data_IF_832909772105
#
_entry.id   IF_832909772105
#
_cell.length_a   1.000
_cell.length_b   1.000
_cell.length_c   1.000
_cell.angle_alpha   90.00
_cell.angle_beta   90.00
_cell.angle_gamma   90.00
#
_symmetry.space_group_name_H-M   'P 1'
#
loop_
_entity.id
_entity.type
_entity.pdbx_description
1 polymer ?
#
# COMPACT_ATOMS: atom_id res chain seq x y z
N UNK A 1 3.11 40.34 -44.26
CA UNK A 1 3.07 40.46 -42.49
C UNK A 1 1.82 38.93 -41.94
N UNK A 2 2.36 38.04 -42.62
CA UNK A 2 1.03 37.14 -42.26
C UNK A 2 1.10 36.49 -40.80
N UNK A 3 -0.11 36.93 -40.23
CA UNK A 3 -0.80 36.36 -38.63
C UNK A 3 -0.89 34.56 -38.92
N UNK A 4 -0.09 33.96 -38.69
CA UNK A 4 -0.50 32.46 -38.57
C UNK A 4 -1.76 32.39 -37.30
N UNK A 5 -3.08 31.78 -37.67
CA UNK A 5 -3.98 31.44 -36.59
C UNK A 5 -3.27 30.69 -36.12
N UNK A 6 -3.68 31.10 -34.67
CA UNK A 6 -3.33 30.36 -33.30
C UNK A 6 -4.52 29.09 -33.58
N UNK A 7 -4.05 27.79 -33.60
CA UNK A 7 -4.97 26.84 -33.66
C UNK A 7 -4.85 26.44 -32.34
N UNK A 8 -6.27 26.93 -31.26
CA UNK A 8 -6.89 26.12 -30.89
C UNK A 8 -7.38 25.05 -30.61
N UNK A 9 -6.48 23.80 -29.99
CA UNK A 9 -6.48 22.75 -29.25
C UNK A 9 -7.81 22.66 -28.68
N UNK A 10 -9.39 22.70 -29.34
CA UNK A 10 -10.10 22.18 -28.71
C UNK A 10 -10.13 20.98 -28.69
N UNK A 11 -10.56 20.38 -27.42
CA UNK A 11 -10.02 19.16 -26.29
C UNK A 11 -11.82 18.83 -26.26
N UNK A 12 -12.38 17.98 -27.36
CA UNK A 12 -13.29 17.57 -27.21
C UNK A 12 -13.62 16.60 -26.43
N UNK A 13 -14.47 17.31 -25.23
CA UNK A 13 -14.82 16.65 -23.94
C UNK A 13 -16.40 15.47 -24.40
N UNK A 14 -15.88 14.41 -25.27
CA UNK A 14 -16.58 13.39 -25.79
C UNK A 14 -17.35 12.63 -24.10
N UNK A 15 -17.41 13.13 -23.48
CA UNK A 15 -18.57 12.35 -22.10
C UNK A 15 -19.78 11.09 -22.51
N UNK A 16 -19.01 10.75 -22.71
CA UNK A 16 -19.57 9.01 -23.49
C UNK A 16 -20.58 8.71 -22.19
N UNK A 17 -21.38 8.40 -21.84
CA UNK A 17 -22.29 7.57 -21.02
C UNK A 17 -22.29 6.61 -21.34
N UNK A 18 -21.71 5.05 -21.02
CA UNK A 18 -22.15 3.87 -20.83
C UNK A 18 -22.93 3.12 -19.45
N UNK A 19 -24.14 2.52 -19.75
CA UNK A 19 -24.65 1.74 -18.53
C UNK A 19 -23.89 0.59 -19.14
N UNK A 20 -23.39 0.38 -17.40
CA UNK A 20 -22.72 -0.94 -16.93
C UNK A 20 -23.85 -1.95 -16.89
N UNK A 21 -23.70 -3.37 -16.92
CA UNK A 21 -23.97 -4.30 -16.91
C UNK A 21 -25.53 -4.40 -15.47
N UNK A 22 -25.25 -3.55 -14.10
CA UNK A 22 -25.01 -3.34 -13.21
C UNK A 22 -26.20 -2.25 -12.76
N UNK A 23 -27.32 -1.49 -13.87
CA UNK A 23 -27.25 0.12 -13.58
C UNK A 23 -26.72 1.13 -13.63
N UNK A 24 -25.68 1.00 -13.41
CA UNK A 24 -24.56 2.14 -13.10
C UNK A 24 -24.23 2.60 -14.14
N UNK A 25 -24.30 3.99 -14.78
CA UNK A 25 -24.19 4.69 -16.06
C UNK A 25 -22.19 5.58 -15.20
N UNK A 26 -21.32 4.96 -16.42
CA UNK A 26 -19.85 5.64 -16.49
C UNK A 26 -20.46 6.53 -17.43
N UNK A 27 -19.19 7.41 -16.83
CA UNK A 27 -18.96 8.65 -17.64
C UNK A 27 -16.97 8.58 -18.03
N UNK A 28 -17.14 8.69 -19.20
CA UNK A 28 -15.55 8.61 -19.84
C UNK A 28 -14.85 9.64 -20.29
N UNK A 29 -13.75 10.16 -20.04
CA UNK A 29 -13.34 10.84 -21.02
C UNK A 29 -12.24 10.51 -22.08
N UNK A 30 -11.98 10.64 -23.50
CA UNK A 30 -11.02 10.39 -24.33
C UNK A 30 -9.97 10.74 -24.29
N UNK A 31 -8.59 10.45 -24.37
CA UNK A 31 -7.60 11.06 -24.75
C UNK A 31 -6.89 9.98 -25.82
N UNK A 32 -6.17 10.22 -26.85
CA UNK A 32 -5.16 9.92 -27.44
C UNK A 32 -5.67 7.90 -28.00
N UNK A 33 -6.70 7.77 -28.32
CA UNK A 33 -7.79 6.81 -28.24
C UNK A 33 -7.95 5.66 -27.36
N UNK A 34 -7.84 6.40 -25.88
CA UNK A 34 -7.87 5.62 -24.76
C UNK A 34 -9.32 6.22 -23.81
N UNK A 35 -9.49 6.06 -22.80
CA UNK A 35 -10.45 5.84 -22.23
C UNK A 35 -10.36 6.46 -20.83
N UNK A 36 -10.99 7.06 -20.22
CA UNK A 36 -10.61 6.83 -18.64
C UNK A 36 -11.76 7.57 -17.80
N UNK A 37 -12.19 6.48 -17.20
CA UNK A 37 -12.98 6.64 -16.48
C UNK A 37 -13.69 7.72 -15.55
N UNK A 38 -13.83 8.56 -15.51
CA UNK A 38 -14.02 10.10 -14.87
C UNK A 38 -14.88 10.08 -13.43
N UNK A 39 -16.33 9.46 -13.90
CA UNK A 39 -17.50 9.34 -13.00
C UNK A 39 -18.12 8.34 -12.93
N UNK A 40 -18.99 7.99 -12.00
CA UNK A 40 -19.87 7.03 -12.28
C UNK A 40 -21.72 7.77 -11.55
N UNK A 41 -22.66 7.03 -11.96
CA UNK A 41 -23.75 7.67 -11.13
C UNK A 41 -24.66 6.27 -11.25
N UNK A 42 -25.45 6.62 -10.21
CA UNK A 42 -26.03 5.58 -9.52
C UNK A 42 -25.84 4.11 -8.40
N UNK A 43 -25.84 3.35 -8.23
CA UNK A 43 -25.22 2.26 -7.60
C UNK A 43 -25.58 0.97 -7.67
N UNK A 44 -24.56 0.34 -7.23
CA UNK A 44 -24.48 -0.97 -7.30
C UNK A 44 -23.69 -2.00 -6.83
N UNK A 45 -24.07 -2.99 -6.37
CA UNK A 45 -23.32 -3.90 -5.48
C UNK A 45 -21.68 -4.44 -6.28
N UNK A 46 -21.88 -5.11 -7.36
CA UNK A 46 -21.02 -5.58 -7.90
C UNK A 46 -20.74 -4.64 -9.28
N UNK A 47 -19.17 -4.53 -9.67
CA UNK A 47 -18.91 -3.86 -11.30
C UNK A 47 -17.88 -4.52 -11.46
N UNK A 48 -17.80 -4.70 -12.73
CA UNK A 48 -16.95 -5.32 -13.44
C UNK A 48 -16.05 -4.05 -14.36
N UNK A 49 -15.59 -3.20 -14.39
CA UNK A 49 -15.05 -2.54 -14.97
C UNK A 49 -15.02 -3.64 -16.66
N UNK A 50 -15.18 -2.70 -17.89
CA UNK A 50 -15.28 -3.10 -19.39
C UNK A 50 -14.12 -3.08 -19.73
N UNK A 51 -13.03 -3.59 -20.45
CA UNK A 51 -11.92 -3.51 -21.19
C UNK A 51 -11.66 -2.67 -21.76
N UNK A 52 -13.27 -2.37 -22.73
CA UNK A 52 -13.15 -1.37 -23.82
C UNK A 52 -14.56 -1.33 -23.64
N UNK A 53 -14.67 0.07 -24.31
CA UNK A 53 -15.99 0.76 -24.41
C UNK A 53 -16.20 1.70 -25.87
N UNK A 54 -17.32 0.99 -26.58
CA UNK A 54 -17.44 1.68 -28.20
C UNK A 54 -15.90 1.26 -28.85
N UNK A 55 -15.44 -0.06 -28.63
CA UNK A 55 -14.07 -0.41 -29.10
C UNK A 55 -13.05 0.22 -29.03
N UNK A 56 -13.07 1.18 -27.99
CA UNK A 56 -11.69 1.71 -26.95
C UNK A 56 -11.36 1.53 -26.05
N UNK A 57 -10.33 0.89 -25.55
CA UNK A 57 -9.79 0.66 -24.39
C UNK A 57 -10.02 1.45 -23.25
N UNK A 58 -10.54 0.86 -21.82
CA UNK A 58 -10.45 1.64 -21.07
C UNK A 58 -9.50 1.23 -20.53
N UNK A 59 -8.58 2.67 -20.01
CA UNK A 59 -7.20 2.21 -19.85
C UNK A 59 -7.11 3.21 -18.35
N UNK A 60 -7.91 3.93 -18.09
CA UNK A 60 -7.88 4.89 -16.70
C UNK A 60 -8.96 5.04 -15.87
N UNK A 61 -8.85 4.74 -14.45
CA UNK A 61 -9.79 4.89 -13.50
C UNK A 61 -9.26 6.32 -12.82
N UNK A 62 -9.97 7.64 -13.08
CA UNK A 62 -9.97 8.77 -12.69
C UNK A 62 -10.11 8.72 -10.82
N UNK A 63 -9.88 9.86 -10.38
CA UNK A 63 -9.89 10.12 -9.24
C UNK A 63 -11.42 9.77 -8.35
N UNK A 64 -11.50 9.80 -7.74
CA UNK A 64 -13.10 9.62 -7.04
C UNK A 64 -14.02 8.90 -8.06
N UNK A 65 -13.83 8.41 -8.99
CA UNK A 65 -14.66 7.92 -10.20
C UNK A 65 -15.80 7.03 -9.59
N UNK A 66 -15.48 6.26 -8.25
CA UNK A 66 -16.19 5.50 -7.83
C UNK A 66 -16.58 5.62 -6.21
N UNK A 67 -16.01 6.65 -5.38
CA UNK A 67 -16.27 7.23 -4.51
C UNK A 67 -17.74 6.81 -3.89
N UNK A 68 -17.97 6.35 -2.54
CA UNK A 68 -19.24 6.04 -1.90
C UNK A 68 -20.22 5.63 -2.85
N UNK A 69 -20.24 4.57 -2.97
CA UNK A 69 -21.27 3.78 -4.50
C UNK A 69 -21.58 2.60 -3.99
N UNK A 70 -21.09 2.38 -2.72
CA UNK A 70 -21.71 1.02 -1.95
C UNK A 70 -21.02 -0.48 -2.44
N UNK A 71 -20.55 -0.32 -3.67
CA UNK A 71 -19.67 -1.63 -3.74
C UNK A 71 -19.21 -2.67 -2.98
N UNK A 72 -19.34 -3.78 -2.92
CA UNK A 72 -19.26 -4.64 -2.26
C UNK A 72 -17.81 -5.58 -2.83
N UNK A 73 -18.10 -5.80 -4.45
CA UNK A 73 -17.03 -6.63 -5.18
C UNK A 73 -16.89 -5.31 -6.66
N UNK A 74 -15.11 -5.72 -6.82
CA UNK A 74 -15.01 -4.75 -8.05
C UNK A 74 -13.97 -5.81 -8.61
N UNK A 75 -14.04 -6.08 -9.96
CA UNK A 75 -13.10 -6.05 -10.86
C UNK A 75 -12.54 -5.48 -12.01
N UNK A 76 -11.08 -4.82 -11.96
CA UNK A 76 -10.27 -3.97 -12.83
C UNK A 76 -9.53 -5.08 -13.69
N UNK A 77 -9.42 -4.70 -15.21
CA UNK A 77 -9.64 -5.96 -15.86
C UNK A 77 -7.67 -5.09 -16.17
N UNK A 78 -7.29 -6.01 -17.61
CA UNK A 78 -5.89 -5.92 -18.01
C UNK A 78 -6.02 -4.90 -18.54
N UNK A 79 -6.91 -4.22 -18.89
CA UNK A 79 -6.55 -3.18 -19.90
C UNK A 79 -6.34 -1.44 -19.19
N UNK A 80 -6.95 -1.45 -17.69
CA UNK A 80 -6.13 -0.32 -17.25
C UNK A 80 -5.19 -0.59 -16.46
N UNK A 81 -4.49 0.39 -16.83
CA UNK A 81 -2.75 0.68 -16.56
C UNK A 81 -2.76 1.65 -15.28
N UNK A 82 -3.64 2.51 -14.95
CA UNK A 82 -3.59 3.80 -13.52
C UNK A 82 -5.24 3.73 -12.77
N UNK A 83 -4.87 3.68 -11.77
CA UNK A 83 -6.08 4.07 -11.05
C UNK A 83 -6.14 5.56 -10.32
N UNK A 84 -6.33 6.19 -10.34
CA UNK A 84 -6.47 7.54 -9.61
C UNK A 84 -6.78 7.77 -7.94
N UNK A 85 -6.84 8.57 -7.33
CA UNK A 85 -6.93 8.92 -6.20
C UNK A 85 -8.21 9.35 -5.67
N UNK A 86 -8.38 8.15 -4.66
CA UNK A 86 -9.54 7.75 -3.31
C UNK A 86 -10.43 7.09 -4.57
N UNK A 87 -9.96 6.21 -6.02
CA UNK A 87 -11.29 6.14 -7.34
C UNK A 87 -12.01 4.94 -6.71
N UNK A 88 -11.89 4.37 -5.36
CA UNK A 88 -12.80 3.37 -4.96
C UNK A 88 -13.29 3.45 -3.96
N UNK A 89 -12.28 4.42 -2.88
CA UNK A 89 -12.57 5.05 -1.26
C UNK A 89 -13.85 4.92 -0.52
N UNK A 90 -13.75 5.02 0.23
CA UNK A 90 -15.30 5.01 1.21
C UNK A 90 -16.04 3.74 0.67
N UNK A 91 -15.81 2.92 0.47
CA UNK A 91 -17.14 1.82 -0.27
C UNK A 91 -17.36 0.60 0.78
N UNK A 92 -18.08 -0.58 0.19
CA UNK A 92 -17.97 -1.50 1.10
C UNK A 92 -17.27 -3.04 0.42
N UNK A 93 -16.11 -2.61 -0.65
CA UNK A 93 -15.72 -3.76 -0.85
C UNK A 93 -14.73 -4.46 0.54
N UNK A 94 -15.42 -6.22 0.19
CA UNK A 94 -14.62 -6.92 0.53
C UNK A 94 -13.82 -8.01 -0.17
N UNK A 95 -13.98 -8.04 -1.49
CA UNK A 95 -13.16 -8.52 -2.51
C UNK A 95 -12.66 -7.20 -3.10
N UNK A 96 -11.56 -7.38 -3.61
CA UNK A 96 -10.47 -6.64 -4.84
C UNK A 96 -10.14 -7.53 -6.33
N UNK A 97 -10.25 -7.49 -6.89
CA UNK A 97 -9.15 -8.26 -8.07
C UNK A 97 -8.46 -7.15 -9.01
N UNK A 98 -7.74 -6.49 -8.98
CA UNK A 98 -6.63 -5.57 -10.08
C UNK A 98 -6.02 -6.40 -10.96
N UNK A 99 -6.14 -6.15 -12.29
CA UNK A 99 -5.83 -6.63 -13.80
C UNK A 99 -3.73 -6.57 -13.66
N UNK A 100 -3.32 -7.26 -14.37
CA UNK A 100 -1.42 -7.48 -14.36
C UNK A 100 -1.24 -5.98 -15.20
N UNK A 101 -1.80 -5.60 -15.90
CA UNK A 101 -1.55 -4.51 -16.51
C UNK A 101 -1.33 -3.01 -15.73
N UNK A 102 -1.80 -2.85 -14.19
CA UNK A 102 -2.24 -1.74 -13.65
C UNK A 102 -1.09 -1.61 -13.05
N UNK A 103 -0.18 -0.18 -13.54
CA UNK A 103 1.02 0.17 -13.20
C UNK A 103 1.04 1.06 -11.81
N UNK A 104 -0.26 2.11 -11.48
CA UNK A 104 -0.01 2.71 -10.49
C UNK A 104 -1.11 2.67 -10.05
N UNK A 105 -1.55 2.48 -8.64
CA UNK A 105 -2.69 2.73 -7.54
C UNK A 105 -2.20 4.15 -6.52
N UNK A 106 -3.36 4.82 -7.09
CA UNK A 106 -3.08 6.53 -6.80
C UNK A 106 -3.28 6.60 -4.86
N UNK A 107 -3.36 7.55 -4.71
CA UNK A 107 -3.42 7.66 -2.82
C UNK A 107 -4.76 7.20 -2.72
N UNK A 108 -4.63 6.89 -1.46
CA UNK A 108 -6.34 6.60 -1.23
C UNK A 108 -7.53 5.78 -1.92
N UNK A 109 -6.85 5.34 -2.87
CA UNK A 109 -7.70 4.57 -4.03
C UNK A 109 -8.36 3.30 -3.40
N UNK A 110 -8.25 2.83 -2.73
CA UNK A 110 -9.19 1.86 -1.74
C UNK A 110 -9.40 2.06 -0.31
N UNK A 111 -9.14 3.03 -0.13
CA UNK A 111 -8.98 3.57 1.89
C UNK A 111 -10.79 3.28 2.26
N UNK A 112 -10.97 3.27 3.24
CA UNK A 112 -12.10 2.95 4.07
C UNK A 112 -13.17 2.34 3.49
N UNK A 113 -12.31 0.96 3.61
CA UNK A 113 -13.34 -0.47 2.78
C UNK A 113 -13.37 -1.20 3.78
N UNK A 114 -14.10 -2.90 3.49
CA UNK A 114 -14.06 -3.79 3.68
C UNK A 114 -13.02 -5.08 3.69
N UNK A 115 -12.18 -4.51 3.05
CA UNK A 115 -11.44 -5.63 2.00
C UNK A 115 -10.69 -6.83 3.14
N UNK A 116 -11.03 -8.19 2.76
CA UNK A 116 -10.25 -8.96 3.13
C UNK A 116 -9.84 -9.99 2.20
N UNK A 117 -10.42 -10.29 0.72
CA UNK A 117 -9.54 -11.01 -0.03
C UNK A 117 -8.96 -9.83 -1.21
N UNK A 118 -7.81 -9.98 -1.62
CA UNK A 118 -6.90 -8.75 -2.20
C UNK A 118 -6.22 -9.33 -3.09
N UNK A 119 -6.16 -9.31 -4.23
CA UNK A 119 -5.21 -9.59 -5.75
C UNK A 119 -4.78 -8.54 -6.37
N UNK A 120 -3.75 -8.24 -6.53
CA UNK A 120 -2.72 -6.80 -7.06
C UNK A 120 -2.36 -7.95 -8.08
N UNK A 121 -2.59 -7.20 -9.18
CA UNK A 121 -2.05 -7.51 -10.28
C UNK A 121 -0.02 -7.57 -10.46
N UNK A 122 0.27 -8.05 -11.15
CA UNK A 122 2.11 -8.38 -11.04
C UNK A 122 2.62 -7.33 -11.84
N UNK A 123 1.98 -6.27 -12.44
CA UNK A 123 2.80 -5.45 -13.01
C UNK A 123 2.19 -4.05 -12.12
N UNK A 124 2.13 -3.74 -11.12
CA UNK A 124 1.55 -2.62 -10.37
C UNK A 124 3.24 -2.51 -9.41
N UNK A 125 3.62 -1.50 -9.89
CA UNK A 125 5.00 -0.48 -9.43
C UNK A 125 4.69 0.54 -8.31
N UNK A 126 3.85 1.03 -8.12
CA UNK A 126 3.77 2.00 -7.41
C UNK A 126 2.15 1.78 -6.64
N UNK A 127 2.78 1.98 -5.13
CA UNK A 127 1.07 1.53 -4.09
C UNK A 127 1.03 2.95 -3.22
N UNK A 128 0.29 3.80 -3.70
CA UNK A 128 0.32 5.67 -3.20
C UNK A 128 -0.12 5.37 -1.67
N UNK A 129 -0.21 6.46 -1.59
CA UNK A 129 -0.24 6.64 0.04
C UNK A 129 -1.35 6.33 0.60
N UNK A 130 -1.64 5.74 1.47
CA UNK A 130 -2.81 5.16 2.09
C UNK A 130 -3.90 4.08 1.54
N UNK A 131 -3.04 3.61 -0.03
CA UNK A 131 -3.93 3.03 -1.19
C UNK A 131 -4.84 1.93 -0.55
N UNK A 132 -4.65 1.20 0.20
CA UNK A 132 -5.27 0.36 1.19
C UNK A 132 -5.09 0.37 2.77
N UNK A 133 -5.41 1.65 3.56
CA UNK A 133 -5.59 2.26 4.46
C UNK A 133 -7.06 1.95 4.69
N UNK A 134 -7.46 1.41 6.35
CA UNK A 134 -8.60 1.25 7.07
C UNK A 134 -9.22 0.30 6.18
N UNK A 135 -8.90 -1.01 5.95
CA UNK A 135 -9.37 -2.15 5.22
C UNK A 135 -9.43 -3.50 6.59
N UNK A 136 -10.34 -4.45 6.24
CA UNK A 136 -9.60 -5.82 7.05
C UNK A 136 -9.00 -7.03 6.42
N UNK A 137 -7.84 -6.40 5.24
CA UNK A 137 -6.92 -7.48 4.65
C UNK A 137 -5.91 -8.25 6.39
N UNK A 138 -6.17 -9.79 5.98
CA UNK A 138 -5.51 -10.32 6.70
C UNK A 138 -3.82 -11.13 6.33
N UNK A 139 -3.71 -10.89 5.01
CA UNK A 139 -3.02 -11.01 3.75
C UNK A 139 -2.56 -10.52 2.89
N UNK A 140 -1.83 -9.82 2.53
CA UNK A 140 -1.18 -8.99 1.31
C UNK A 140 -0.14 -9.60 0.61
N UNK A 141 -0.29 -9.84 -0.55
CA UNK A 141 1.22 -10.07 -1.69
C UNK A 141 1.58 -9.17 -2.53
N UNK A 142 2.61 -8.27 -1.84
CA UNK A 142 3.22 -7.22 -2.52
C UNK A 142 3.90 -7.99 -4.23
N UNK A 143 3.43 -6.85 -5.07
CA UNK A 143 4.37 -7.10 -6.67
C UNK A 143 5.36 -7.13 -6.65
N UNK A 144 6.38 -8.44 -7.48
CA UNK A 144 7.93 -8.04 -7.11
C UNK A 144 8.23 -6.72 -7.96
N UNK A 145 7.61 -6.05 -9.16
CA UNK A 145 8.33 -4.87 -9.20
C UNK A 145 7.85 -3.33 -8.31
N UNK A 146 7.23 -3.60 -7.39
CA UNK A 146 7.02 -2.41 -5.91
C UNK A 146 8.73 -2.58 -5.57
N UNK A 147 9.21 -0.76 -5.79
CA UNK A 147 10.09 -0.19 -5.18
C UNK A 147 9.91 0.29 -3.99
N UNK A 148 8.95 0.77 -3.90
CA UNK A 148 8.52 1.76 -2.59
C UNK A 148 7.34 1.41 -1.97
N UNK A 149 7.09 1.56 -0.94
CA UNK A 149 5.60 1.25 -0.64
C UNK A 149 5.48 2.50 0.60
N UNK A 150 4.81 3.59 0.22
CA UNK A 150 3.78 4.82 0.10
C UNK A 150 3.76 5.01 1.72
N UNK A 151 3.72 6.01 2.56
CA UNK A 151 3.53 6.39 3.44
C UNK A 151 1.81 5.63 3.82
N UNK A 152 1.64 5.35 4.95
CA UNK A 152 -0.05 4.42 5.25
C UNK A 152 -0.74 3.30 4.47
N UNK A 153 0.39 3.02 3.51
CA UNK A 153 -0.31 2.26 2.17
C UNK A 153 -1.21 0.91 2.76
N UNK A 154 -1.07 0.30 3.78
CA UNK A 154 -1.62 -0.64 4.72
C UNK A 154 -1.69 -0.45 6.25
N UNK A 155 -2.45 1.13 6.64
CA UNK A 155 -2.37 1.34 7.75
C UNK A 155 -3.87 0.76 8.14
N UNK A 156 -3.95 0.75 9.31
CA UNK A 156 -5.15 -0.03 10.01
C UNK A 156 -5.63 -1.49 9.01
N UNK A 157 -5.31 -2.57 9.44
CA UNK A 157 -5.48 -3.76 8.78
C UNK A 157 -5.59 -4.64 9.52
N UNK A 158 -5.43 -5.92 8.77
CA UNK A 158 -5.69 -7.24 9.98
C UNK A 158 -4.48 -8.28 9.76
N UNK A 159 -2.95 -7.55 9.05
CA UNK A 159 -2.25 -7.98 8.37
C UNK A 159 -1.52 -9.01 9.78
N UNK A 160 -1.46 -10.43 8.86
CA UNK A 160 -0.89 -11.29 10.40
C UNK A 160 1.02 -11.74 10.00
N UNK A 161 1.19 -12.37 8.63
CA UNK A 161 2.28 -11.91 8.45
C UNK A 161 2.49 -11.54 7.14
N UNK A 162 3.65 -11.09 6.78
CA UNK A 162 3.97 -9.77 5.76
C UNK A 162 5.58 -10.45 5.19
N UNK A 163 5.50 -10.25 3.97
CA UNK A 163 6.79 -10.68 3.10
C UNK A 163 6.93 -9.61 2.31
N UNK A 164 8.28 -8.65 2.32
CA UNK A 164 8.49 -7.79 1.70
C UNK A 164 9.46 -7.97 0.56
N UNK A 165 8.98 -8.04 -0.90
CA UNK A 165 9.95 -8.24 -1.96
C UNK A 165 11.44 -7.60 -1.74
N UNK A 166 12.10 -8.60 -2.37
CA UNK A 166 13.85 -7.94 -2.61
C UNK A 166 13.80 -6.67 -3.44
N UNK A 167 12.83 -6.37 -4.25
CA UNK A 167 13.03 -4.91 -4.94
C UNK A 167 12.40 -3.79 -4.06
N UNK A 168 12.01 -3.39 -3.50
CA UNK A 168 11.50 -2.79 -1.97
C UNK A 168 12.87 -2.00 -1.51
N UNK A 169 12.91 -1.11 -1.67
CA UNK A 169 13.67 -0.39 -1.05
C UNK A 169 13.78 0.90 -0.38
N UNK A 170 12.09 1.22 0.00
CA UNK A 170 11.91 2.10 0.69
C UNK A 170 10.40 1.74 1.68
N UNK A 171 10.45 1.51 3.16
CA UNK A 171 8.87 1.57 3.49
C UNK A 171 8.45 2.74 4.11
N UNK A 172 7.30 3.41 3.79
CA UNK A 172 6.74 4.97 4.31
C UNK A 172 6.50 4.70 5.42
N UNK A 173 6.29 5.67 6.26
CA UNK A 173 5.91 6.25 7.38
C UNK A 173 4.30 5.68 7.55
N UNK A 174 4.29 4.88 9.21
CA UNK A 174 3.20 4.52 9.33
C UNK A 174 2.53 3.23 7.91
N UNK A 175 3.27 3.08 7.58
CA UNK A 175 2.86 2.21 6.34
C UNK A 175 1.84 0.53 6.70
N UNK A 176 2.33 0.26 7.54
CA UNK A 176 1.66 -1.16 8.54
C UNK A 176 1.31 -0.81 9.73
N UNK A 177 1.56 0.21 10.00
CA UNK A 177 0.89 0.18 11.40
C UNK A 177 -0.21 0.05 11.88
N UNK A 178 -0.50 -0.66 13.02
CA UNK A 178 -1.92 -0.70 13.22
C UNK A 178 -2.56 -2.00 12.92
N UNK A 179 -1.78 -2.95 12.73
CA UNK A 179 -1.94 -4.10 11.98
C UNK A 179 -1.76 -5.46 13.50
N UNK A 180 -2.07 -6.44 12.89
CA UNK A 180 -1.55 -7.94 13.76
C UNK A 180 -0.57 -8.61 14.07
N UNK A 181 0.94 -8.38 12.68
CA UNK A 181 2.10 -8.56 12.07
C UNK A 181 3.00 -9.03 13.22
N UNK A 182 2.64 -10.76 13.39
CA UNK A 182 3.41 -11.12 14.06
C UNK A 182 5.18 -12.06 13.55
N UNK A 183 4.76 -11.91 11.83
CA UNK A 183 5.87 -12.28 11.30
C UNK A 183 6.23 -11.29 10.23
N UNK A 184 7.49 -11.07 10.01
CA UNK A 184 7.84 -10.25 8.99
C UNK A 184 8.87 -10.56 8.41
N UNK A 185 8.84 -10.92 6.74
CA UNK A 185 10.59 -10.97 6.14
C UNK A 185 10.76 -9.82 5.46
N UNK A 186 11.93 -9.19 5.45
CA UNK A 186 11.98 -8.22 4.93
C UNK A 186 12.99 -8.26 3.67
N UNK A 187 12.88 -7.95 2.84
CA UNK A 187 13.89 -7.84 1.60
C UNK A 187 15.32 -7.79 1.65
N UNK A 188 16.37 -7.56 1.01
CA UNK A 188 17.72 -7.06 1.25
C UNK A 188 18.01 -6.12 0.48
N UNK A 189 17.37 -5.34 -0.26
CA UNK A 189 17.79 -3.94 -0.80
C UNK A 189 16.65 -3.15 -0.09
N UNK A 190 16.29 -3.55 0.94
CA UNK A 190 15.93 -2.24 1.62
C UNK A 190 17.05 -1.26 2.47
N UNK A 191 16.50 -0.41 1.84
CA UNK A 191 17.38 1.67 2.64
C UNK A 191 16.69 2.33 4.16
N UNK A 192 15.78 2.08 3.57
CA UNK A 192 14.68 2.93 4.49
C UNK A 192 13.57 2.28 5.02
N UNK A 193 13.47 2.42 6.39
CA UNK A 193 12.02 2.40 7.13
C UNK A 193 11.88 3.67 7.88
N UNK A 194 10.76 4.01 7.33
CA UNK A 194 10.01 5.68 7.99
C UNK A 194 9.33 5.14 9.56
N UNK A 195 9.34 6.48 10.17
CA UNK A 195 8.56 6.59 11.01
C UNK A 195 7.42 5.67 11.51
N UNK A 196 7.07 4.70 12.63
CA UNK A 196 6.46 4.16 13.12
C UNK A 196 5.75 3.23 12.12
N UNK A 197 6.44 2.61 10.50
CA UNK A 197 5.75 1.98 9.59
C UNK A 197 5.26 0.48 10.42
N UNK A 198 5.97 -0.32 11.27
CA UNK A 198 5.28 -1.04 12.01
C UNK A 198 4.56 -0.91 13.69
N UNK A 199 4.42 0.19 13.74
CA UNK A 199 3.87 0.51 15.05
C UNK A 199 2.71 0.10 15.09
N UNK A 200 2.26 -0.65 16.56
CA UNK A 200 1.65 -1.06 17.02
C UNK A 200 0.87 -2.56 16.12
N UNK A 201 1.86 -3.43 16.30
CA UNK A 201 1.87 -4.76 15.71
C UNK A 201 1.84 -5.45 16.87
N UNK A 202 2.04 -6.84 16.49
CA UNK A 202 2.46 -8.01 17.35
C UNK A 202 3.51 -9.26 17.07
N UNK A 203 4.85 -8.11 16.61
CA UNK A 203 5.99 -8.61 16.56
C UNK A 203 6.82 -9.78 17.07
N UNK A 204 7.31 -10.56 17.21
CA UNK A 204 8.21 -12.03 17.93
C UNK A 204 9.44 -11.95 17.78
N UNK A 205 9.69 -11.43 16.68
CA UNK A 205 11.22 -11.26 16.39
C UNK A 205 11.01 -10.25 14.62
N UNK A 206 11.94 -10.22 14.64
CA UNK A 206 12.51 -9.60 12.69
C UNK A 206 13.77 -9.39 12.59
N UNK A 207 14.66 -9.96 11.27
CA UNK A 207 15.75 -10.32 11.03
C UNK A 207 15.81 -8.77 10.18
N UNK A 208 17.08 -8.01 10.78
CA UNK A 208 17.29 -6.12 9.80
C UNK A 208 18.02 -6.63 8.83
N UNK A 209 18.44 -6.24 7.90
CA UNK A 209 19.42 -6.68 6.67
C UNK A 209 19.86 -5.34 6.69
N UNK A 210 21.11 -6.17 6.28
CA UNK A 210 22.46 -4.96 6.63
C UNK A 210 22.23 -3.94 5.66
N UNK A 211 21.06 -3.63 4.64
CA UNK A 211 21.02 -2.69 3.84
C UNK A 211 20.53 -1.51 4.18
N UNK A 212 20.31 -1.36 5.44
CA UNK A 212 19.37 -0.50 6.13
C UNK A 212 20.33 0.98 6.30
N UNK A 213 20.06 1.86 5.67
CA UNK A 213 20.69 2.92 6.25
C UNK A 213 19.89 4.03 6.71
N UNK A 214 18.61 4.00 6.84
CA UNK A 214 18.01 4.89 7.71
C UNK A 214 16.61 3.84 8.30
N UNK A 215 16.47 4.24 9.38
CA UNK A 215 15.48 3.79 10.29
C UNK A 215 14.68 4.85 11.20
N UNK A 216 13.43 5.03 11.02
CA UNK A 216 12.39 5.89 11.56
C UNK A 216 12.63 5.85 12.92
N UNK A 217 11.83 6.68 13.74
CA UNK A 217 11.57 6.36 15.07
C UNK A 217 9.90 5.94 15.23
N UNK A 218 10.01 4.86 16.17
CA UNK A 218 8.69 4.01 17.08
C UNK A 218 8.76 2.83 15.87
N UNK A 219 9.62 2.72 14.90
CA UNK A 219 9.36 1.82 13.90
C UNK A 219 8.45 0.19 14.16
N UNK A 220 8.97 -0.06 15.36
CA UNK A 220 8.32 -1.34 15.83
C UNK A 220 7.47 -1.35 17.45
N UNK A 221 7.31 0.14 17.38
CA UNK A 221 6.79 -0.01 19.13
C UNK A 221 5.50 -0.56 19.29
N UNK A 222 5.51 -1.00 20.43
CA UNK A 222 3.83 -0.98 19.78
C UNK A 222 3.00 -0.91 21.81
N UNK A 223 1.94 -0.41 21.04
CA UNK A 223 0.98 -0.41 22.58
C UNK A 223 0.97 -1.27 23.46
N UNK A 224 1.45 -2.46 22.84
CA UNK A 224 0.92 -3.39 24.00
C UNK A 224 2.02 -3.65 25.08
N UNK A 225 3.17 -3.58 24.66
CA UNK A 225 4.51 -3.54 25.81
C UNK A 225 4.44 -2.36 26.60
N UNK A 226 3.54 -1.44 27.12
CA UNK A 226 2.94 -0.83 27.90
C UNK A 226 1.94 -1.72 29.32
N UNK A 227 1.57 -2.94 29.39
CA UNK A 227 1.00 -3.91 30.04
C UNK A 227 2.67 -5.18 30.05
N UNK A 228 3.11 -5.14 31.38
CA UNK A 228 3.84 -5.60 31.97
C UNK A 228 4.01 -7.47 31.48
N UNK A 229 3.04 -8.28 30.54
CA UNK A 229 3.03 -9.14 30.58
C UNK A 229 3.17 -9.47 28.60
N UNK A 230 3.84 -8.84 28.15
CA UNK A 230 3.57 -8.74 26.62
C UNK A 230 4.86 -9.53 26.31
N UNK A 231 5.58 -10.88 26.11
CA UNK A 231 6.88 -11.23 25.50
C UNK A 231 7.88 -10.15 25.05
N UNK A 232 8.94 -10.13 25.08
CA UNK A 232 10.34 -9.02 24.35
C UNK A 232 9.80 -9.63 23.02
N UNK A 233 10.29 -8.62 21.89
CA UNK A 233 10.19 -8.82 20.80
C UNK A 233 11.75 -9.28 20.53
N UNK A 234 12.44 -10.16 20.28
CA UNK A 234 14.10 -10.36 19.44
C UNK A 234 13.70 -10.21 17.83
N UNK A 235 14.87 -9.08 18.15
CA UNK A 235 15.32 -8.68 16.84
C UNK A 235 16.57 -9.69 16.22
N UNK A 236 16.59 -10.19 15.10
CA UNK A 236 17.73 -11.18 14.72
C UNK A 236 18.47 -10.35 13.68
N UNK A 237 19.87 -10.78 13.44
CA UNK A 237 20.60 -10.18 12.21
C UNK A 237 20.24 -11.30 10.93
N UNK A 238 21.05 -11.24 9.67
CA UNK A 238 21.04 -12.16 8.86
C UNK A 238 21.13 -13.58 9.04
N UNK A 239 22.08 -13.74 9.61
CA UNK A 239 22.55 -15.26 10.48
C UNK A 239 21.45 -15.64 11.21
N UNK A 240 20.80 -14.77 11.60
CA UNK A 240 19.60 -15.61 13.02
C UNK A 240 20.09 -15.37 13.97
N UNK A 241 21.15 -14.36 14.43
CA UNK A 241 21.86 -14.11 15.66
C UNK A 241 20.83 -12.98 16.36
N UNK A 242 20.96 -12.96 17.28
CA UNK A 242 19.77 -11.82 18.30
C UNK A 242 20.87 -10.45 18.16
N UNK A 243 20.18 -9.99 17.56
CA UNK A 243 20.23 -8.03 17.68
C UNK A 243 19.56 -7.06 18.41
N UNK A 244 18.27 -8.10 19.30
CA UNK A 244 18.01 -7.32 19.94
C UNK A 244 16.54 -7.06 20.10
N UNK A 245 16.04 -7.14 22.09
CA UNK A 245 14.74 -7.11 22.10
C UNK A 245 13.88 -5.57 22.52
N UNK A 246 12.62 -5.86 22.27
CA UNK A 246 11.44 -4.71 22.59
C UNK A 246 11.44 -4.76 23.77
N UNK A 247 12.25 -3.87 24.75
CA UNK A 247 11.41 -3.59 25.92
C UNK A 247 11.97 -1.52 26.31
N UNK A 248 11.38 -1.25 25.33
CA UNK A 248 11.33 0.34 26.03
C UNK A 248 12.67 1.34 24.98
N UNK A 249 11.86 2.03 23.68
CA UNK A 249 13.74 2.76 23.43
C UNK A 249 14.41 2.50 22.51
N UNK A 250 14.14 1.11 21.69
CA UNK A 250 14.79 0.75 20.68
C UNK A 250 15.63 1.70 19.89
N UNK A 251 14.99 2.70 19.31
CA UNK A 251 15.20 3.64 18.24
C UNK A 251 15.85 4.10 18.91
N UNK A 252 16.36 4.68 20.28
CA UNK A 252 17.44 5.51 20.97
C UNK A 252 18.32 4.94 21.24
N UNK A 253 18.32 3.19 21.06
CA UNK A 253 19.79 2.89 21.68
C UNK A 253 20.45 2.51 19.88
N UNK A 254 19.60 2.42 18.75
CA UNK A 254 20.26 1.71 17.73
C UNK A 254 20.62 3.07 17.64
N UNK A 255 19.87 4.00 17.23
CA UNK A 255 20.68 5.33 16.96
C UNK A 255 22.08 6.35 17.76
N UNK A 256 22.14 5.95 18.90
CA UNK A 256 23.02 6.12 19.71
C UNK A 256 24.40 4.83 19.86
N UNK A 257 24.15 4.17 19.46
CA UNK A 257 25.55 2.71 19.15
C UNK A 257 26.07 2.93 17.38
N UNK A 258 25.42 4.02 16.96
CA UNK A 258 26.21 4.29 15.48
C UNK A 258 25.63 3.25 14.18
N UNK A 259 24.94 2.53 14.75
CA UNK A 259 23.86 2.10 13.35
C UNK A 259 25.01 0.63 13.14
N UNK A 260 25.51 -0.16 13.95
CA UNK A 260 26.21 -1.14 14.32
C UNK A 260 25.52 -2.08 14.04
N UNK A 261 25.49 -3.70 13.12
CA UNK A 261 25.50 -4.34 13.13
C UNK A 261 25.62 -5.40 14.15
N UNK A 262 25.76 -5.89 15.16
CA UNK A 262 25.86 -6.51 16.43
C UNK A 262 25.33 -7.35 17.40
N UNK A 263 25.70 -7.95 18.29
CA UNK A 263 24.73 -8.49 18.89
C UNK A 263 24.13 -7.58 20.21
N UNK A 264 22.88 -7.42 20.23
CA UNK A 264 22.80 -7.08 21.31
C UNK A 264 21.71 -7.91 22.60
N UNK A 265 22.12 -7.81 24.14
CA UNK A 265 21.23 -8.70 24.85
C UNK A 265 20.58 -7.19 25.89
N UNK A 266 19.53 -8.11 26.31
CA UNK A 266 18.61 -7.73 26.87
C UNK A 266 18.28 -7.89 28.47
N UNK A 267 18.80 -7.71 29.69
CA UNK A 267 18.80 -7.76 30.93
C UNK A 267 17.83 -6.85 31.52
N UNK A 268 17.18 -7.49 32.94
CA UNK A 268 16.65 -6.43 33.96
C UNK A 268 17.37 -5.29 34.04
N UNK A 269 18.76 -4.27 33.83
CA UNK A 269 19.18 -3.51 34.01
C UNK A 269 19.52 -2.73 32.63
N UNK A 270 18.39 -3.56 31.71
CA UNK A 270 18.86 -2.76 29.92
C UNK A 270 19.21 -3.60 29.11
N UNK A 271 19.78 -2.66 28.46
CA UNK A 271 20.35 -3.00 27.02
C UNK A 271 22.32 -3.34 26.96
N UNK A 272 22.59 -4.11 26.58
CA UNK A 272 23.90 -4.48 26.47
C UNK A 272 24.51 -4.75 25.02
N UNK A 273 25.62 -4.03 24.62
CA UNK A 273 25.64 -4.71 23.25
C UNK A 273 27.50 -5.75 23.68
N UNK A 274 27.38 -6.64 23.09
CA UNK A 274 28.32 -7.44 23.01
C UNK A 274 29.30 -7.37 21.93
N UNK A 275 30.55 -6.89 21.70
CA UNK A 275 31.63 -6.53 20.80
C UNK A 275 31.83 -8.18 20.20
#
# INVERSE_FOLDING_TARGET
MGKMPLLGFLFFFLALSVSAQSGMKIIVEENEGKLTIIRSQGKTRELIIPETINNMPVAGIGEGAFTRKGLTLVTIPDSVTEIGEGAFSYNELTTLVIGNSVETIGRQAFSNNKLKDLTIGTGVKSIGMGAFADNQLVKVTIPPDVTDIEPYAFFYNKLAELVIPDNVTAIGEGAFSNNRIYSVSIGSSIEVIGDGAFFNNRLTSIIIPGSISALGKRVFESRITKRASAPPVDYLDENGELLYTTANNFDNYFISTGKRAGKYTYSRSGWAYEE
#
